data_IF_130071674674
#
_entry.id   IF_130071674674
#
_cell.length_a   1.000
_cell.length_b   1.000
_cell.length_c   1.000
_cell.angle_alpha   90.00
_cell.angle_beta   90.00
_cell.angle_gamma   90.00
#
_symmetry.space_group_name_H-M   'P 1'
#
loop_
_entity.id
_entity.type
_entity.pdbx_description
1 polymer ?
#
# COMPACT_ATOMS: atom_id res chain seq x y z
N UNK A 1 -7.88 18.00 -3.19
CA UNK A 1 -6.82 18.87 -2.24
C UNK A 1 -5.43 18.45 -2.18
N UNK A 2 -4.64 19.64 -2.94
CA UNK A 2 -3.19 19.76 -3.32
C UNK A 2 -2.28 18.80 -2.03
N UNK A 3 -2.55 18.31 -0.92
CA UNK A 3 -1.87 18.03 -0.23
C UNK A 3 -2.18 16.82 0.57
N UNK A 4 -2.87 15.93 -0.21
CA UNK A 4 -3.10 14.60 -0.22
C UNK A 4 -2.33 13.35 -0.59
N UNK A 5 -1.74 12.45 0.51
CA UNK A 5 -0.50 11.55 -0.29
C UNK A 5 -1.30 10.77 -1.32
N UNK A 6 -0.11 10.22 -1.92
CA UNK A 6 -0.47 9.60 -3.38
C UNK A 6 0.81 8.14 -2.78
N UNK A 7 0.17 6.99 -2.91
CA UNK A 7 1.34 5.61 -3.13
C UNK A 7 1.09 5.33 -4.75
N UNK A 8 2.47 5.33 -5.25
CA UNK A 8 2.68 5.16 -6.69
C UNK A 8 3.09 3.76 -6.69
N UNK A 9 2.30 2.81 -7.06
CA UNK A 9 2.82 1.44 -7.29
C UNK A 9 3.32 1.23 -8.69
N UNK A 10 4.31 0.47 -8.66
CA UNK A 10 5.09 0.65 -10.12
C UNK A 10 4.75 -0.82 -10.73
N UNK A 11 4.27 -1.46 -12.03
CA UNK A 11 4.52 -2.09 -12.44
C UNK A 11 5.90 -2.97 -12.17
N UNK A 12 6.53 -3.99 -12.09
CA UNK A 12 7.47 -5.06 -11.72
C UNK A 12 8.18 -5.07 -13.00
N UNK A 13 7.42 -5.48 -14.03
CA UNK A 13 8.09 -5.83 -15.34
C UNK A 13 7.31 -4.82 -16.25
N UNK A 14 7.02 -3.60 -16.16
CA UNK A 14 6.49 -2.79 -17.28
C UNK A 14 6.83 -1.00 -16.79
N UNK A 15 6.43 -0.17 -17.26
CA UNK A 15 6.38 1.11 -17.31
C UNK A 15 5.44 2.06 -16.67
N UNK A 16 4.14 1.18 -16.40
CA UNK A 16 3.03 2.02 -15.71
C UNK A 16 2.93 1.94 -14.32
N UNK A 17 2.62 3.18 -13.71
CA UNK A 17 2.18 3.36 -12.40
C UNK A 17 0.57 3.22 -12.03
N UNK A 18 0.24 3.05 -11.38
CA UNK A 18 -1.00 3.13 -10.27
C UNK A 18 -0.89 4.33 -9.13
N UNK A 19 -1.80 5.21 -9.29
CA UNK A 19 -1.52 6.39 -8.19
C UNK A 19 -2.55 5.97 -7.73
N UNK A 20 -2.50 5.76 -6.33
CA UNK A 20 -3.51 5.70 -5.32
C UNK A 20 -3.85 6.51 -4.34
N UNK A 21 -4.79 7.50 -4.17
CA UNK A 21 -4.80 8.47 -3.54
C UNK A 21 -4.96 7.44 -1.71
N UNK A 22 -4.17 8.27 -1.01
CA UNK A 22 -4.52 7.90 1.05
C UNK A 22 -4.65 8.71 1.62
N UNK A 23 -4.88 8.91 2.66
CA UNK A 23 -5.19 9.66 3.97
C UNK A 23 -3.83 9.72 4.59
N UNK A 24 -3.46 10.32 5.01
CA UNK A 24 -2.01 10.84 5.97
C UNK A 24 -2.08 9.94 7.01
N UNK A 25 -3.00 9.37 7.72
CA UNK A 25 -2.30 8.08 8.29
C UNK A 25 -2.58 7.24 8.01
N UNK A 26 -3.02 6.46 6.96
CA UNK A 26 -2.73 5.78 6.13
C UNK A 26 -1.19 6.04 5.49
N UNK A 27 -1.11 6.83 5.03
CA UNK A 27 0.53 7.17 4.20
C UNK A 27 1.32 6.85 5.27
N UNK A 28 1.09 7.29 6.58
CA UNK A 28 2.03 7.04 7.96
C UNK A 28 2.48 5.98 7.96
N UNK A 29 1.42 4.72 7.98
CA UNK A 29 1.36 3.61 8.20
C UNK A 29 2.34 2.65 7.21
N UNK A 30 1.85 2.95 5.79
CA UNK A 30 2.82 2.73 4.96
C UNK A 30 4.42 2.82 4.80
N UNK A 31 4.39 4.17 5.26
CA UNK A 31 6.11 4.78 5.09
C UNK A 31 6.61 4.13 6.47
N UNK A 32 6.10 3.74 7.53
CA UNK A 32 6.38 2.59 8.66
C UNK A 32 6.96 1.35 8.00
N UNK A 33 6.65 1.16 7.60
CA UNK A 33 6.58 -0.04 6.80
C UNK A 33 8.00 -0.24 5.89
N UNK A 34 7.61 0.61 4.68
CA UNK A 34 8.51 0.93 3.75
C UNK A 34 9.98 1.15 4.66
N UNK A 35 9.84 1.88 6.16
CA UNK A 35 11.06 2.44 6.25
C UNK A 35 11.43 1.05 7.43
N UNK A 36 11.06 0.16 7.75
CA UNK A 36 10.89 -0.91 8.68
C UNK A 36 10.89 -0.39 9.86
N UNK A 37 10.45 0.89 10.35
CA UNK A 37 10.38 1.60 11.43
C UNK A 37 9.74 0.24 12.41
N UNK A 38 9.96 0.55 13.91
CA UNK A 38 9.44 -0.85 14.89
C UNK A 38 8.95 0.31 15.81
N UNK A 39 7.58 0.66 16.01
CA UNK A 39 7.47 1.21 17.25
C UNK A 39 7.50 0.07 18.67
N UNK A 40 7.09 1.33 19.49
CA UNK A 40 7.30 0.65 20.96
C UNK A 40 6.18 -0.13 21.24
N UNK A 41 4.65 -0.12 20.72
CA UNK A 41 3.96 -0.99 20.58
C UNK A 41 3.57 -0.75 19.28
N UNK A 42 2.96 -2.25 19.11
CA UNK A 42 2.19 -2.59 17.60
C UNK A 42 1.19 -1.24 17.28
N UNK A 43 1.19 -0.68 16.37
CA UNK A 43 -0.36 0.12 15.82
C UNK A 43 -0.94 -1.20 15.20
N UNK A 44 -1.75 0.07 14.20
CA UNK A 44 -3.05 -0.88 13.54
C UNK A 44 -2.74 -2.00 12.61
N UNK A 45 -1.74 -1.51 11.90
CA UNK A 45 -1.59 -2.67 11.07
C UNK A 45 -0.45 -3.70 11.22
N UNK A 46 0.41 -3.54 12.06
CA UNK A 46 1.07 -3.98 12.93
C UNK A 46 0.26 -5.42 13.91
N UNK A 47 -0.49 -4.63 14.54
CA UNK A 47 -1.06 -5.17 15.22
C UNK A 47 -2.37 -6.39 14.04
N UNK A 48 -2.78 -5.86 12.86
CA UNK A 48 -3.44 -7.08 11.70
C UNK A 48 -2.51 -8.09 11.80
N UNK A 49 -0.68 -8.11 11.68
CA UNK A 49 -0.25 -8.66 10.96
C UNK A 49 0.04 -9.69 12.64
N UNK A 50 0.17 -8.92 13.14
CA UNK A 50 0.01 -10.01 14.66
C UNK A 50 -0.98 -10.91 14.75
N UNK A 51 -1.96 -10.38 14.85
CA UNK A 51 -3.48 -11.48 14.90
C UNK A 51 -3.50 -12.25 13.83
N UNK A 52 -2.80 -12.20 12.57
CA UNK A 52 -2.71 -13.09 11.57
C UNK A 52 -1.82 -14.33 11.98
N UNK A 53 -0.99 -13.97 12.30
CA UNK A 53 0.46 -15.27 12.69
C UNK A 53 -0.16 -15.62 13.91
N UNK A 54 -1.21 -15.27 14.68
CA UNK A 54 -1.29 -15.92 15.81
C UNK A 54 -2.44 -16.49 15.92
N UNK A 55 -3.08 -16.42 14.51
CA UNK A 55 -4.64 -17.77 14.48
C UNK A 55 -4.41 -18.60 12.93
N UNK A 56 -2.39 -18.47 12.89
CA UNK A 56 -1.56 -19.33 11.96
C UNK A 56 -2.84 -19.30 10.22
N UNK A 57 -3.04 -17.63 10.24
CA UNK A 57 -3.11 -17.21 9.12
C UNK A 57 -2.12 -16.52 8.24
N UNK A 58 -2.24 -16.86 6.74
CA UNK A 58 -1.20 -16.26 6.28
C UNK A 58 -1.63 -15.16 4.73
N UNK A 59 -1.26 -13.56 4.99
CA UNK A 59 -1.66 -13.45 3.50
C UNK A 59 -1.13 -13.61 2.24
N UNK A 60 -1.37 -14.14 1.29
CA UNK A 60 -0.68 -14.74 0.27
C UNK A 60 -0.33 -13.87 -0.86
N UNK A 61 -1.59 -12.77 -0.80
CA UNK A 61 -1.25 -11.59 -1.55
C UNK A 61 -2.54 -10.56 -1.62
N UNK A 62 -2.54 -9.18 -2.17
CA UNK A 62 -3.33 -7.91 -1.78
C UNK A 62 -3.86 -7.88 -3.52
N UNK A 63 -5.16 -8.26 -4.05
CA UNK A 63 -5.20 -8.06 -5.35
C UNK A 63 -6.13 -6.62 -5.61
N UNK A 64 -5.24 -5.57 -6.08
CA UNK A 64 -5.93 -4.49 -6.60
C UNK A 64 -7.37 -4.82 -7.88
N UNK A 65 -8.24 -4.84 -7.58
CA UNK A 65 -9.56 -5.33 -8.25
C UNK A 65 -10.34 -4.30 -8.95
N UNK A 66 -10.27 -3.15 -8.74
CA UNK A 66 -11.23 -2.13 -9.67
C UNK A 66 -10.84 -0.66 -9.47
N UNK A 67 -11.46 -0.10 -9.94
CA UNK A 67 -11.77 1.64 -9.45
C UNK A 67 -12.84 1.54 -9.82
N UNK A 68 -14.26 2.03 -8.78
CA UNK A 68 -15.66 2.42 -9.34
C UNK A 68 -15.68 3.52 -8.83
N UNK A 69 -16.70 4.51 -9.31
CA UNK A 69 -16.87 5.71 -9.09
C UNK A 69 -16.13 6.81 -8.01
N UNK A 70 -14.71 6.17 -8.64
CA UNK A 70 -13.36 7.20 -7.97
C UNK A 70 -13.00 6.33 -6.78
N UNK A 71 -13.42 5.19 -6.47
CA UNK A 71 -13.42 4.54 -5.62
C UNK A 71 -12.40 3.52 -6.03
N UNK A 72 -10.62 2.91 -5.35
CA UNK A 72 -10.14 1.66 -5.48
C UNK A 72 -10.47 0.67 -4.54
N UNK A 73 -10.79 -0.54 -5.17
CA UNK A 73 -11.35 -2.05 -4.41
C UNK A 73 -9.91 -2.41 -4.49
N UNK A 74 -9.69 -3.39 -3.24
CA UNK A 74 -8.77 -4.26 -2.95
C UNK A 74 -9.42 -5.75 -2.35
N UNK A 75 -8.60 -6.46 -2.56
CA UNK A 75 -8.82 -8.13 -1.84
C UNK A 75 -7.79 -8.64 -1.24
N UNK A 76 -7.84 -9.36 -0.27
CA UNK A 76 -6.70 -9.79 0.75
C UNK A 76 -6.96 -11.52 0.41
N UNK A 77 -5.87 -12.02 -0.40
CA UNK A 77 -6.03 -13.36 -0.80
C UNK A 77 -5.66 -13.77 0.88
N UNK A 78 -6.41 -14.62 1.93
CA UNK A 78 -5.99 -14.98 2.62
C UNK A 78 -5.65 -16.42 2.96
N UNK A 79 -4.97 -17.40 3.31
CA UNK A 79 -5.20 -18.72 3.43
C UNK A 79 -4.77 -18.62 4.88
N UNK A 80 -5.87 -20.10 5.23
CA UNK A 80 -6.28 -20.37 7.00
C UNK A 80 -4.78 -21.16 7.31
N UNK A 81 -5.34 -21.93 8.65
CA UNK A 81 -4.47 -22.68 9.04
C UNK A 81 -4.52 -24.12 8.26
N UNK A 82 -5.37 -24.37 8.01
CA UNK A 82 -5.88 -25.72 7.67
C UNK A 82 -5.99 -26.02 5.96
N UNK A 83 -5.30 -24.98 5.89
CA UNK A 83 -4.66 -24.70 4.26
C UNK A 83 -6.12 -24.08 3.18
N UNK A 84 -7.08 -23.44 3.61
CA UNK A 84 -8.34 -23.08 3.01
C UNK A 84 -8.36 -21.79 2.94
N UNK A 85 -8.15 -20.91 1.76
CA UNK A 85 -8.31 -19.45 1.46
C UNK A 85 -9.30 -18.66 1.63
N UNK A 86 -9.35 -17.44 1.93
CA UNK A 86 -10.72 -16.65 2.03
C UNK A 86 -10.26 -15.46 1.72
N UNK A 87 -11.31 -14.68 0.80
CA UNK A 87 -10.49 -13.21 0.74
C UNK A 87 -11.60 -12.41 1.16
N UNK A 88 -10.99 -11.43 1.82
CA UNK A 88 -11.37 -10.27 2.56
C UNK A 88 -11.56 -9.00 1.58
N UNK A 89 -12.40 -8.29 1.43
CA UNK A 89 -12.33 -6.56 0.88
C UNK A 89 -11.48 -5.95 2.02
N UNK A 90 -11.13 -4.44 1.49
CA UNK A 90 -10.29 -4.01 1.99
C UNK A 90 -10.09 -2.88 1.00
N UNK A 91 -9.76 -1.73 2.13
CA UNK A 91 -8.87 -0.64 1.03
C UNK A 91 -7.72 -0.20 0.57
N UNK A 92 -7.76 -0.43 -0.59
CA UNK A 92 -5.89 -0.61 -1.03
C UNK A 92 -5.06 0.02 0.22
N UNK A 93 -5.18 1.39 0.62
CA UNK A 93 -4.12 1.69 1.64
C UNK A 93 -4.01 0.75 3.15
N UNK A 94 -5.10 0.11 3.42
CA UNK A 94 -4.98 -0.83 4.76
C UNK A 94 -4.00 -2.07 3.85
N UNK A 95 -4.61 -2.70 2.76
CA UNK A 95 -4.10 -4.17 1.87
C UNK A 95 -2.54 -3.48 2.00
N UNK A 96 -2.24 -2.46 1.04
CA UNK A 96 -0.82 -1.95 1.02
C UNK A 96 -0.34 -2.13 2.14
N UNK A 97 -0.52 -1.38 3.49
CA UNK A 97 0.38 -1.51 4.46
C UNK A 97 0.50 -3.03 5.01
N UNK A 98 -0.42 -3.28 4.87
CA UNK A 98 -0.15 -5.15 5.33
C UNK A 98 0.65 -6.01 4.64
N UNK A 99 0.61 -5.79 3.78
CA UNK A 99 1.01 -6.15 2.52
C UNK A 99 2.82 -5.90 2.46
N UNK A 100 3.29 -4.85 3.05
CA UNK A 100 4.72 -4.44 2.87
C UNK A 100 5.12 -5.07 4.38
N UNK A 101 4.16 -5.33 5.28
CA UNK A 101 4.50 -5.50 6.81
C UNK A 101 4.92 -7.36 6.84
N UNK A 102 3.99 -7.75 5.56
CA UNK A 102 4.01 -9.44 5.40
C UNK A 102 5.07 -9.80 4.41
N UNK A 103 5.65 -8.96 3.91
CA UNK A 103 6.10 -9.22 2.76
C UNK A 103 5.35 -9.99 1.02
N UNK A 104 4.12 -9.33 1.07
CA UNK A 104 3.21 -10.33 0.40
C UNK A 104 3.10 -9.82 -0.64
N UNK A 105 2.99 -10.28 -2.17
CA UNK A 105 2.50 -9.57 -3.09
C UNK A 105 1.24 -8.87 -3.05
N UNK A 106 1.59 -7.61 -4.11
CA UNK A 106 0.47 -6.88 -4.38
C UNK A 106 0.05 -6.80 -6.09
N UNK A 107 -0.87 -6.94 -6.31
CA UNK A 107 -1.12 -7.44 -7.89
C UNK A 107 -2.20 -6.94 -8.00
N UNK A 108 -2.39 -6.25 -8.87
CA UNK A 108 -3.34 -5.38 -10.09
C UNK A 108 -3.60 -6.30 -11.29
N UNK A 109 -5.10 -5.66 -11.56
CA UNK A 109 -5.41 -6.22 -12.80
C UNK A 109 -5.19 -6.38 -13.90
N UNK A 110 -5.04 -6.11 -15.20
CA UNK A 110 -4.88 -5.34 -16.20
C UNK A 110 -5.74 -4.85 -16.97
N UNK A 111 -6.71 -4.86 -16.31
CA UNK A 111 -7.89 -3.94 -16.85
C UNK A 111 -7.68 -2.73 -16.22
N UNK A 112 -7.35 -3.17 -14.92
CA UNK A 112 -7.28 -1.64 -13.95
C UNK A 112 -6.05 -0.95 -14.17
N UNK A 113 -4.70 -1.67 -14.87
CA UNK A 113 -3.64 -0.71 -15.36
C UNK A 113 -4.39 -0.46 -16.30
N UNK A 114 -5.16 -0.50 -17.45
CA UNK A 114 -5.05 -0.38 -18.64
C UNK A 114 -5.87 1.44 -18.66
N UNK A 115 -7.02 0.94 -17.19
CA UNK A 115 -7.53 2.25 -17.05
C UNK A 115 -7.14 3.00 -16.03
N UNK A 116 -6.51 2.99 -15.36
CA UNK A 116 -5.65 3.93 -14.44
C UNK A 116 -4.23 4.01 -14.23
N UNK A 117 -3.58 3.16 -14.74
CA UNK A 117 -2.17 2.82 -14.90
C UNK A 117 -1.86 4.32 -15.67
N UNK A 118 -0.90 5.01 -15.64
CA UNK A 118 0.08 6.10 -15.84
C UNK A 118 1.61 5.79 -16.31
N UNK A 119 1.53 6.11 -17.42
CA UNK A 119 3.25 6.15 -18.02
C UNK A 119 4.29 7.50 -16.90
N UNK A 120 5.25 7.34 -16.24
CA UNK A 120 6.23 8.54 -16.01
C UNK A 120 6.99 8.33 -16.73
N UNK A 121 7.68 9.22 -18.32
CA UNK A 121 8.54 8.76 -18.55
C UNK A 121 9.92 9.20 -17.95
N UNK A 122 10.75 8.37 -18.05
CA UNK A 122 12.04 8.60 -17.42
C UNK A 122 12.52 9.78 -17.58
N UNK A 123 12.54 10.31 -19.28
CA UNK A 123 13.28 11.72 -19.26
C UNK A 123 12.66 12.42 -18.93
N UNK A 124 11.48 12.54 -18.40
CA UNK A 124 11.11 13.58 -18.25
C UNK A 124 10.90 13.99 -16.86
N UNK A 125 11.56 14.93 -16.79
CA UNK A 125 11.46 15.99 -16.50
C UNK A 125 11.18 16.48 -15.17
N UNK A 126 12.15 17.35 -14.42
CA UNK A 126 11.52 17.97 -13.51
C UNK A 126 10.51 18.01 -12.37
N UNK A 127 9.38 18.06 -13.57
CA UNK A 127 8.36 17.82 -12.85
C UNK A 127 7.77 16.41 -12.49
N UNK A 128 8.14 15.28 -12.57
CA UNK A 128 7.47 14.11 -12.54
C UNK A 128 8.58 13.90 -11.35
N UNK A 129 9.86 14.24 -11.56
CA UNK A 129 10.77 13.75 -10.29
C UNK A 129 10.62 14.71 -8.56
N UNK A 130 10.06 15.83 -9.01
CA UNK A 130 9.67 16.83 -8.24
C UNK A 130 8.71 15.90 -6.92
N UNK A 131 7.67 15.73 -7.86
CA UNK A 131 6.54 14.53 -7.37
C UNK A 131 6.98 13.27 -6.51
N UNK A 132 7.85 12.98 -6.94
CA UNK A 132 8.61 12.03 -6.46
C UNK A 132 9.15 12.55 -5.12
N UNK A 133 9.81 13.53 -5.16
CA UNK A 133 10.62 13.66 -4.48
C UNK A 133 9.65 14.34 -3.07
N UNK A 134 8.72 14.91 -3.27
CA UNK A 134 7.87 16.04 -2.51
C UNK A 134 7.16 14.73 -1.53
N UNK A 135 6.64 13.28 -2.42
CA UNK A 135 6.35 12.33 -1.57
C UNK A 135 7.04 11.76 -0.89
N UNK A 136 8.24 11.31 -1.04
CA UNK A 136 9.27 11.35 -0.28
C UNK A 136 10.09 11.91 0.86
N UNK A 137 10.04 13.63 1.18
CA UNK A 137 10.20 14.57 1.77
C UNK A 137 8.79 14.30 2.97
N UNK A 138 7.55 13.99 2.22
CA UNK A 138 6.52 14.10 2.86
C UNK A 138 6.30 12.84 4.09
N UNK A 139 7.27 11.68 3.66
CA UNK A 139 7.42 10.38 4.35
C UNK A 139 8.92 10.65 5.00
N UNK A 140 9.25 11.48 4.73
CA UNK A 140 10.79 11.98 5.64
C UNK A 140 10.11 12.85 6.77
N UNK A 141 9.21 13.46 6.71
CA UNK A 141 8.94 14.15 7.88
C UNK A 141 7.94 13.41 8.54
N UNK A 142 7.57 12.33 8.84
CA UNK A 142 6.79 11.68 9.55
C UNK A 142 7.66 11.16 10.63
N UNK A 143 7.39 11.53 12.13
CA UNK A 143 8.02 11.17 13.14
C UNK A 143 7.85 10.08 13.59
N UNK A 144 8.21 9.10 14.00
CA UNK A 144 8.18 8.00 14.65
C UNK A 144 7.17 8.07 16.09
N UNK A 145 7.54 8.83 16.41
CA UNK A 145 7.54 9.24 18.24
C UNK A 145 6.29 9.79 18.28
N UNK A 146 5.79 10.85 16.76
CA UNK A 146 4.25 11.28 16.92
C UNK A 146 2.96 10.52 17.14
N UNK A 147 3.67 9.13 16.78
CA UNK A 147 2.20 8.16 17.10
C UNK A 147 3.17 7.21 17.64
N UNK A 148 3.53 6.88 18.67
CA UNK A 148 4.28 5.93 19.67
C UNK A 148 3.31 6.09 20.81
N UNK A 149 1.89 6.44 20.99
CA UNK A 149 1.36 6.97 21.83
C UNK A 149 0.89 5.77 22.73
#
# INVERSE_FOLDING_TARGET
PSNQPIVLLKEIEGARFLPIWVGAVEATAIAFAQQEVLPPRPLTHDLMKDLLEKLNGTLLAVHLTELREGVFYADLILKRGDQSEITVSARPSDAIALALRTKSAILATEELLAAAGIEIPEETSSEANEEVERFREFLDQINPEDFAG
#
